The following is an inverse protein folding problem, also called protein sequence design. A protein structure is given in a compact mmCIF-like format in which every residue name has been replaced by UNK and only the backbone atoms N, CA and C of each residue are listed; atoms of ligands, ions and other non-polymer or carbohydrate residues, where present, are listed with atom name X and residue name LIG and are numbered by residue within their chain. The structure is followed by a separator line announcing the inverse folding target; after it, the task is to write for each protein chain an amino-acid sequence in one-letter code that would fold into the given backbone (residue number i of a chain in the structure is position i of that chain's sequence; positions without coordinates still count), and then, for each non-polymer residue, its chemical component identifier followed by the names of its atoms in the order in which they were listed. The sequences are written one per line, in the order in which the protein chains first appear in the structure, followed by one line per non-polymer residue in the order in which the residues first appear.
data_IF_118306294879
#
_entry.id   IF_118306294879
#
_cell.length_a   1.000
_cell.length_b   1.000
_cell.length_c   1.000
_cell.angle_alpha   90.00
_cell.angle_beta   90.00
_cell.angle_gamma   90.00
#
_symmetry.space_group_name_H-M   'P 1'
#
loop_
_entity.id
_entity.type
_entity.pdbx_description
1 polymer ?
#
# COMPACT_ATOMS: atom_id res chain seq x y z
N UNK A 1 13.19 15.19 -5.54
CA UNK A 1 11.87 15.18 -5.37
C UNK A 1 10.90 14.15 -6.65
N UNK A 2 10.53 12.80 -5.56
CA UNK A 2 9.61 12.21 -7.32
C UNK A 2 8.33 13.00 -7.51
N UNK A 3 8.58 12.82 -8.81
CA UNK A 3 7.15 13.86 -9.90
C UNK A 3 5.83 12.59 -9.39
N UNK A 4 5.97 11.77 -9.44
CA UNK A 4 4.77 10.88 -9.08
C UNK A 4 4.29 11.07 -7.40
N UNK A 5 5.16 11.10 -6.82
CA UNK A 5 4.68 11.30 -5.18
C UNK A 5 3.76 12.67 -5.12
N UNK A 6 4.60 13.77 -5.53
CA UNK A 6 4.02 15.46 -5.67
C UNK A 6 2.76 15.08 -6.14
N UNK A 7 2.47 14.44 -7.06
CA UNK A 7 1.48 14.46 -8.10
C UNK A 7 -0.09 13.96 -7.28
N UNK A 8 0.26 12.63 -6.11
CA UNK A 8 -0.49 11.83 -5.37
C UNK A 8 -0.88 12.63 -4.46
N UNK A 9 0.29 13.43 -3.59
CA UNK A 9 0.14 14.48 -2.43
C UNK A 9 -0.76 15.58 -2.68
N UNK A 10 -0.44 16.20 -4.07
CA UNK A 10 -1.31 17.31 -4.12
C UNK A 10 -2.69 17.08 -4.58
N UNK A 11 -2.84 16.01 -5.34
CA UNK A 11 -4.87 15.16 -5.47
C UNK A 11 -5.37 14.50 -4.38
N UNK A 12 -4.43 14.12 -3.05
CA UNK A 12 -4.75 13.84 -1.80
C UNK A 12 -5.64 15.18 -1.29
N UNK A 13 -4.93 16.78 -1.43
CA UNK A 13 -5.37 17.77 -1.02
C UNK A 13 -6.21 18.07 -1.82
N UNK A 14 -6.74 17.88 -3.01
CA UNK A 14 -7.63 18.24 -4.06
C UNK A 14 -9.28 17.77 -4.26
N UNK A 15 -10.18 17.47 -3.28
CA UNK A 15 -10.99 16.59 -2.92
C UNK A 15 -11.95 16.78 -4.40
N UNK A 16 -11.74 18.55 -4.45
CA UNK A 16 -13.25 18.91 -6.10
C UNK A 16 -12.60 18.16 -7.23
N UNK A 17 -11.12 17.87 -7.49
CA UNK A 17 -10.98 16.79 -8.72
C UNK A 17 -10.79 15.98 -8.35
N UNK A 18 -10.68 14.71 -7.38
CA UNK A 18 -10.73 13.45 -7.02
C UNK A 18 -12.01 12.84 -7.22
N UNK A 19 -13.16 13.95 -7.30
CA UNK A 19 -14.50 13.34 -7.20
C UNK A 19 -15.13 13.60 -8.79
N UNK A 20 -14.52 14.52 -9.77
CA UNK A 20 -14.71 14.86 -10.67
C UNK A 20 -13.66 14.26 -11.98
N UNK A 21 -14.61 13.06 -12.60
CA UNK A 21 -13.70 12.48 -13.79
C UNK A 21 -13.37 13.57 -14.95
N UNK A 22 -14.10 14.53 -15.52
CA UNK A 22 -13.11 15.40 -15.79
C UNK A 22 -12.37 15.99 -15.70
N UNK A 23 -12.34 16.60 -14.52
CA UNK A 23 -11.30 18.01 -14.00
C UNK A 23 -10.38 16.49 -13.87
N UNK A 24 -10.21 15.37 -13.10
CA UNK A 24 -8.73 14.44 -13.32
C UNK A 24 -8.61 14.14 -14.87
N UNK A 25 -9.27 14.28 -15.71
CA UNK A 25 -9.25 13.48 -16.89
C UNK A 25 -7.66 14.72 -17.91
N UNK A 26 -8.72 15.57 -17.62
CA UNK A 26 -8.11 17.62 -17.99
C UNK A 26 -6.37 17.50 -17.31
N UNK A 27 -6.57 17.05 -15.99
CA UNK A 27 -5.04 17.04 -14.84
C UNK A 27 -4.24 16.16 -15.20
N UNK A 28 -4.68 15.09 -16.06
CA UNK A 28 -3.74 14.25 -16.47
C UNK A 28 -3.24 14.25 -17.49
N UNK A 29 -3.36 14.86 -18.58
CA UNK A 29 -3.31 15.14 -19.83
C UNK A 29 -2.30 16.06 -19.37
N UNK A 30 -1.96 17.34 -18.49
CA UNK A 30 -1.57 18.05 -18.66
C UNK A 30 0.02 17.75 -17.53
N UNK A 31 -0.29 16.47 -16.86
CA UNK A 31 0.96 16.18 -15.78
C UNK A 31 1.56 14.99 -16.54
N UNK A 32 3.26 15.67 -16.13
CA UNK A 32 4.28 15.23 -16.34
C UNK A 32 4.72 13.96 -15.50
N UNK A 33 3.38 12.71 -16.02
CA UNK A 33 3.37 11.41 -16.00
C UNK A 33 3.88 10.44 -16.81
N UNK A 34 4.58 9.08 -16.56
CA UNK A 34 4.10 7.73 -17.34
C UNK A 34 3.15 8.05 -17.92
N UNK A 35 3.25 7.52 -19.38
CA UNK A 35 1.76 7.10 -19.90
C UNK A 35 0.93 5.72 -19.37
N UNK A 36 1.93 5.12 -19.15
CA UNK A 36 1.33 3.93 -18.25
C UNK A 36 0.34 3.61 -16.92
N UNK A 37 0.80 5.02 -16.54
CA UNK A 37 0.26 5.50 -14.95
C UNK A 37 -1.07 6.27 -15.26
N UNK A 38 -0.92 7.23 -16.27
CA UNK A 38 -1.82 7.98 -16.56
C UNK A 38 -3.27 7.25 -16.88
N UNK A 39 -2.66 5.95 -17.67
CA UNK A 39 -3.58 5.35 -18.26
C UNK A 39 -4.45 4.85 -16.90
N UNK A 40 -3.40 4.00 -16.30
CA UNK A 40 -4.00 3.06 -15.00
C UNK A 40 -4.90 4.67 -13.80
N UNK A 41 -4.49 5.30 -13.52
CA UNK A 41 -5.28 6.83 -13.22
C UNK A 41 -6.87 6.72 -13.80
N UNK A 42 -6.25 7.13 -14.94
CA UNK A 42 -8.24 7.45 -15.33
C UNK A 42 -8.87 6.24 -15.20
N UNK A 43 -8.49 5.07 -15.65
CA UNK A 43 -9.17 3.84 -15.30
C UNK A 43 -10.08 3.77 -14.10
N UNK A 44 -8.73 4.36 -13.09
CA UNK A 44 -8.92 3.91 -11.75
C UNK A 44 -8.74 2.64 -11.58
N UNK A 45 -7.56 1.93 -12.23
CA UNK A 45 -7.00 0.63 -11.79
C UNK A 45 -6.19 0.70 -11.04
N UNK A 46 -6.68 0.47 -9.69
CA UNK A 46 -5.90 -0.21 -8.10
C UNK A 46 -4.61 -1.02 -8.67
N UNK A 47 -4.94 -1.80 -8.84
CA UNK A 47 -3.81 -3.47 -8.72
C UNK A 47 -2.65 -2.60 -10.13
N UNK A 48 -3.56 -1.98 -10.97
CA UNK A 48 -2.42 -1.55 -11.84
C UNK A 48 -1.52 -0.46 -11.40
N UNK A 49 -2.06 0.54 -10.84
CA UNK A 49 -1.47 1.63 -10.21
C UNK A 49 -0.81 1.23 -9.06
N UNK A 50 -1.00 0.08 -8.26
CA UNK A 50 -0.19 -0.69 -7.06
C UNK A 50 1.01 -1.82 -8.12
N UNK A 51 0.79 -2.19 -8.50
CA UNK A 51 2.16 -2.50 -9.37
C UNK A 51 3.25 -1.81 -10.09
N UNK A 52 2.91 -0.72 -10.82
CA UNK A 52 3.52 0.72 -11.49
C UNK A 52 4.21 1.54 -10.05
N UNK A 53 4.12 1.23 -8.86
CA UNK A 53 4.60 2.25 -7.94
C UNK A 53 5.72 0.87 -7.10
N UNK A 54 5.05 -0.07 -7.40
CA UNK A 54 6.00 -1.36 -6.56
C UNK A 54 5.59 -1.03 -4.69
N UNK A 55 4.25 -0.88 -4.90
CA UNK A 55 3.55 -0.84 -3.81
C UNK A 55 3.47 -2.52 -3.17
N UNK A 56 4.02 -2.46 -1.66
CA UNK A 56 4.22 -4.07 -0.93
C UNK A 56 2.48 -3.81 0.21
N UNK A 57 2.24 -4.71 0.33
CA UNK A 57 0.65 -5.23 0.25
C UNK A 57 1.15 -5.94 1.99
N UNK A 58 2.34 -5.61 2.98
CA UNK A 58 2.65 -6.46 4.04
C UNK A 58 1.53 -5.78 5.33
N UNK A 59 0.95 -4.65 5.21
CA UNK A 59 0.49 -3.88 6.07
C UNK A 59 -0.97 -3.89 6.20
N UNK A 60 -1.60 -4.06 7.26
CA UNK A 60 -3.21 -4.46 7.13
C UNK A 60 -3.49 -3.54 8.67
N UNK A 61 -3.78 -2.69 7.71
CA UNK A 61 -4.67 -1.02 8.78
C UNK A 61 -6.17 -1.44 8.74
N UNK A 62 -6.46 -1.97 10.01
CA UNK A 62 -8.41 -2.26 10.31
C UNK A 62 -8.21 -0.91 11.19
N UNK A 63 -9.57 -0.26 10.90
CA UNK A 63 -10.01 0.75 11.54
C UNK A 63 -11.13 0.11 12.45
N UNK A 64 -11.42 0.39 13.51
CA UNK A 64 -12.73 -0.21 14.14
C UNK A 64 -13.34 1.27 14.41
N UNK A 65 -14.51 0.82 13.98
CA UNK A 65 -15.33 2.27 14.92
C UNK A 65 -15.63 1.88 16.46
N UNK A 66 -15.81 3.16 17.10
CA UNK A 66 -15.89 2.98 18.62
C UNK A 66 -17.71 2.74 18.81
N UNK A 67 -17.60 1.22 19.69
CA UNK A 67 -18.32 1.42 20.02
C UNK A 67 -19.41 2.77 20.92
N UNK A 68 -20.25 2.86 20.80
CA UNK A 68 -20.91 4.04 21.94
C UNK A 68 -20.82 3.83 23.29
N UNK A 69 -21.50 2.41 23.54
CA UNK A 69 -21.42 1.66 25.11
C UNK A 69 -19.54 1.12 24.94
N UNK A 70 -19.02 1.96 25.79
CA UNK A 70 -17.36 2.06 25.90
C UNK A 70 -16.96 0.55 26.40
N UNK A 71 -16.69 -0.07 25.76
CA UNK A 71 -15.65 -1.46 26.22
C UNK A 71 -14.57 -0.71 26.54
N UNK A 72 -14.26 -0.77 28.06
CA UNK A 72 -12.70 -0.78 28.78
C UNK A 72 -11.96 -0.99 27.78
N UNK A 73 -10.46 -0.39 28.00
CA UNK A 73 -9.51 -0.70 26.97
C UNK A 73 -8.68 -2.12 27.46
N UNK A 74 -9.01 -3.03 26.76
CA UNK A 74 -7.99 -4.62 26.65
C UNK A 74 -6.73 -4.17 27.05
N UNK A 75 -6.19 -4.31 28.15
CA UNK A 75 -4.86 -4.89 27.99
C UNK A 75 -4.11 -5.51 27.18
N UNK A 76 -3.03 -4.72 26.81
CA UNK A 76 -3.16 -5.44 25.31
C UNK A 76 -2.37 -6.87 25.83
N UNK A 77 -2.23 -7.83 25.24
CA UNK A 77 -2.00 -9.31 25.26
C UNK A 77 -0.46 -8.67 24.96
N UNK A 78 0.23 -9.60 25.07
CA UNK A 78 1.99 -9.53 24.84
C UNK A 78 2.14 -9.76 23.28
N UNK A 79 2.45 -9.26 22.93
CA UNK A 79 3.02 -9.83 21.65
C UNK A 79 4.14 -10.92 22.11
N UNK A 80 3.72 -12.38 21.06
CA UNK A 80 4.39 -13.10 20.93
C UNK A 80 5.51 -12.69 19.59
N UNK A 81 6.67 -12.48 20.32
CA UNK A 81 8.12 -13.07 19.39
C UNK A 81 7.68 -13.91 18.63
N UNK A 82 8.04 -13.70 17.01
CA UNK A 82 8.03 -15.17 16.59
C UNK A 82 9.49 -15.63 16.80
N UNK A 83 8.95 -17.23 16.54
CA UNK A 83 9.83 -18.02 17.33
C UNK A 83 10.94 -17.86 15.98
N UNK A 84 12.39 -17.79 16.25
CA UNK A 84 13.87 -17.91 15.59
C UNK A 84 13.52 -19.07 15.38
N UNK A 85 13.40 -19.53 14.15
CA UNK A 85 13.38 -21.31 14.11
C UNK A 85 15.11 -21.32 13.98
N UNK A 86 15.36 -22.19 14.19
CA UNK A 86 17.12 -21.97 14.36
C UNK A 86 17.58 -23.10 13.15
N UNK A 87 19.05 -22.31 12.46
CA UNK A 87 19.16 -22.00 10.82
C UNK A 87 19.21 -23.43 10.96
N UNK A 88 19.02 -24.57 10.84
CA UNK A 88 19.71 -26.00 10.24
C UNK A 88 20.11 -25.83 9.32
N UNK A 89 21.49 -25.66 9.56
CA UNK A 89 22.88 -26.45 9.02
C UNK A 89 22.74 -27.69 8.28
N UNK A 90 22.33 -27.55 7.00
CA UNK A 90 22.62 -29.24 6.43
C UNK A 90 23.98 -29.10 5.59
N UNK A 91 24.94 -28.72 5.80
CA UNK A 91 26.14 -29.24 5.14
C UNK A 91 26.80 -29.83 5.77
N UNK A 92 26.64 -31.25 6.06
CA UNK A 92 27.87 -32.60 6.12
C UNK A 92 26.92 -33.66 6.08
N UNK A 93 27.65 -34.49 5.21
CA UNK A 93 28.10 -36.30 5.52
C UNK A 93 26.49 -37.03 4.99
N UNK A 94 26.44 -38.21 4.41
CA UNK A 94 27.12 -39.23 3.97
C UNK A 94 26.87 -39.63 3.22
N UNK A 95 27.99 -39.77 1.98
CA UNK A 95 27.16 -40.68 1.05
C UNK A 95 27.67 -42.77 1.55
N UNK A 96 26.89 -43.21 1.40
CA UNK A 96 27.15 -44.44 1.84
C UNK A 96 26.10 -45.51 0.86
N UNK A 97 26.97 -45.97 -0.19
CA UNK A 97 27.22 -47.35 -1.18
C UNK A 97 26.52 -47.91 -0.62
#
# INVERSE_FOLDING_TARGET
MNKTLAFFEWLGTQPAVAGDDQALATLLQSADLPSELREALSRRDRACIESLLGARSNLVCAVFPVQPDGDEPREDEPEQEPAQEPATDRGALAAAA
#
